data_IF_537232543194
#
_entry.id   IF_537232543194
#
_cell.length_a   1.000
_cell.length_b   1.000
_cell.length_c   1.000
_cell.angle_alpha   90.00
_cell.angle_beta   90.00
_cell.angle_gamma   90.00
#
_symmetry.space_group_name_H-M   'P 1'
#
loop_
_entity.id
_entity.type
_entity.pdbx_description
1 polymer ?
#
# COMPACT_ATOMS: atom_id res chain seq x y z
N UNK A 1 -8.59 -14.95 -5.25
CA UNK A 1 -8.95 -14.83 -7.18
C UNK A 1 -9.77 -13.80 -6.81
N UNK A 2 -9.85 -13.23 -8.28
CA UNK A 2 -10.46 -11.51 -8.25
C UNK A 2 -12.08 -12.12 -8.00
N UNK A 3 -12.48 -11.00 -7.88
CA UNK A 3 -13.81 -10.79 -7.56
C UNK A 3 -14.42 -10.69 -8.61
N UNK A 4 -14.23 -9.89 -9.79
CA UNK A 4 -15.17 -9.84 -10.91
C UNK A 4 -13.63 -9.68 -12.21
N UNK A 5 -14.37 -10.15 -13.49
CA UNK A 5 -13.38 -10.60 -14.64
C UNK A 5 -12.62 -9.42 -14.41
N UNK A 6 -11.14 -10.34 -14.76
CA UNK A 6 -10.04 -9.25 -15.30
C UNK A 6 -10.11 -9.92 -16.80
N UNK A 7 -10.71 -9.04 -17.99
CA UNK A 7 -10.22 -9.18 -19.27
C UNK A 7 -8.81 -9.87 -19.40
N UNK A 8 -9.13 -10.83 -20.51
CA UNK A 8 -7.63 -11.42 -20.66
C UNK A 8 -6.87 -10.87 -21.21
N UNK A 9 -7.17 -9.95 -22.11
CA UNK A 9 -6.13 -9.27 -23.30
C UNK A 9 -6.93 -8.20 -23.18
N UNK A 10 -6.24 -6.75 -24.18
CA UNK A 10 -6.75 -5.88 -24.62
C UNK A 10 -8.08 -5.45 -25.00
N UNK A 11 -7.89 -6.57 -26.29
CA UNK A 11 -9.51 -6.97 -27.21
C UNK A 11 -9.94 -7.64 -26.31
N UNK A 12 -10.13 -7.89 -25.29
CA UNK A 12 -11.25 -8.41 -24.59
C UNK A 12 -11.84 -7.78 -23.69
N UNK A 13 -11.42 -6.35 -23.45
CA UNK A 13 -11.52 -5.55 -22.40
C UNK A 13 -12.80 -4.49 -23.12
N UNK A 14 -13.62 -3.90 -22.38
CA UNK A 14 -14.58 -2.87 -22.92
C UNK A 14 -14.17 -1.83 -24.02
N UNK A 15 -14.56 -1.67 -25.19
CA UNK A 15 -14.33 -0.82 -26.34
C UNK A 15 -13.38 0.57 -26.49
N UNK A 16 -14.20 1.09 -25.01
CA UNK A 16 -13.87 2.12 -24.89
C UNK A 16 -12.56 2.16 -23.90
N UNK A 17 -11.91 1.25 -23.35
CA UNK A 17 -11.04 1.36 -22.62
C UNK A 17 -9.46 0.46 -22.93
N UNK A 18 -9.65 0.00 -24.58
CA UNK A 18 -8.45 -0.58 -25.38
C UNK A 18 -7.80 0.57 -25.73
N UNK A 19 -8.22 1.64 -26.35
CA UNK A 19 -6.99 3.31 -26.44
C UNK A 19 -6.11 3.22 -25.34
N UNK A 20 -6.74 3.44 -24.28
CA UNK A 20 -6.09 3.69 -23.14
C UNK A 20 -5.31 2.44 -22.55
N UNK A 21 -5.74 1.54 -22.51
CA UNK A 21 -4.75 0.01 -22.46
C UNK A 21 -3.37 -0.41 -23.45
N UNK A 22 -3.69 0.02 -24.64
CA UNK A 22 -2.32 0.10 -25.60
C UNK A 22 -1.44 1.47 -25.21
N UNK A 23 -1.82 2.59 -24.63
CA UNK A 23 -1.23 3.15 -24.12
C UNK A 23 -0.56 2.70 -23.19
N UNK A 24 -0.88 1.89 -22.34
CA UNK A 24 -0.33 1.82 -21.22
C UNK A 24 0.94 0.65 -21.77
N UNK A 25 0.57 -0.02 -22.39
CA UNK A 25 1.41 -1.46 -23.39
C UNK A 25 2.35 -0.77 -24.11
N UNK A 26 2.47 0.41 -24.68
CA UNK A 26 3.44 1.21 -25.27
C UNK A 26 4.41 1.86 -24.12
N UNK A 27 3.94 2.14 -22.93
CA UNK A 27 4.31 2.87 -21.54
C UNK A 27 5.47 2.40 -21.20
N UNK A 28 4.58 0.76 -20.61
CA UNK A 28 5.40 -0.27 -20.02
C UNK A 28 6.35 -1.24 -20.24
N UNK A 29 5.31 -1.77 -21.91
CA UNK A 29 5.97 -2.92 -22.78
C UNK A 29 4.86 -4.24 -22.36
N UNK A 30 4.31 -3.84 -21.70
CA UNK A 30 2.99 -4.68 -21.03
C UNK A 30 2.01 -4.39 -19.95
N UNK A 31 0.95 -5.04 -20.27
CA UNK A 31 -0.26 -4.38 -19.82
C UNK A 31 -0.78 -5.13 -18.51
N UNK A 32 -0.08 -4.62 -17.03
CA UNK A 32 -0.53 -5.34 -15.89
C UNK A 32 -1.90 -5.46 -15.80
N UNK A 33 -2.46 -6.50 -14.79
CA UNK A 33 -3.59 -7.04 -14.43
C UNK A 33 -4.22 -6.24 -13.97
N UNK A 34 -4.05 -5.24 -13.02
CA UNK A 34 -4.70 -3.44 -12.56
C UNK A 34 -5.04 -3.44 -13.76
N UNK A 35 -4.33 -2.88 -14.89
CA UNK A 35 -4.64 -1.65 -15.72
C UNK A 35 -6.53 -2.42 -16.42
N UNK A 36 -5.82 -3.51 -16.50
CA UNK A 36 -7.45 -4.56 -17.40
C UNK A 36 -8.55 -4.79 -16.49
N UNK A 37 -8.09 -4.63 -15.36
CA UNK A 37 -9.03 -4.69 -14.28
C UNK A 37 -9.52 -3.61 -13.94
N UNK A 38 -9.13 -2.60 -13.91
CA UNK A 38 -9.58 -0.89 -13.79
C UNK A 38 -10.16 -0.69 -15.05
N UNK A 39 -9.97 -1.44 -15.76
CA UNK A 39 -10.39 -1.06 -17.47
C UNK A 39 -12.11 -1.73 -17.69
N UNK A 40 -12.41 -2.04 -16.61
CA UNK A 40 -13.90 -2.83 -16.61
C UNK A 40 -14.86 -1.42 -17.01
N UNK A 41 -14.36 -0.67 -15.91
CA UNK A 41 -14.87 1.08 -16.33
C UNK A 41 -13.73 1.88 -17.07
N UNK A 42 -13.98 2.51 -18.58
CA UNK A 42 -12.96 3.72 -19.00
C UNK A 42 -13.31 4.55 -18.43
N UNK A 43 -14.14 4.91 -17.67
CA UNK A 43 -14.18 6.70 -17.01
C UNK A 43 -12.88 6.23 -15.76
N UNK A 44 -12.58 5.57 -15.18
CA UNK A 44 -12.08 4.72 -13.90
C UNK A 44 -10.82 4.58 -14.33
N UNK A 45 -10.79 4.37 -15.55
CA UNK A 45 -9.06 4.03 -15.62
C UNK A 45 -8.47 5.63 -16.77
N UNK A 46 -8.91 6.32 -17.25
CA UNK A 46 -8.54 7.42 -17.87
C UNK A 46 -8.59 8.10 -16.54
N UNK A 47 -9.15 8.48 -15.74
CA UNK A 47 -9.10 9.19 -14.42
C UNK A 47 -7.69 9.11 -14.12
N UNK A 48 -7.48 7.98 -13.29
CA UNK A 48 -6.60 7.15 -13.01
C UNK A 48 -4.88 7.45 -13.82
N UNK A 49 -5.24 7.38 -15.40
CA UNK A 49 -4.38 7.59 -15.80
C UNK A 49 -3.78 9.11 -15.81
N UNK A 50 -4.64 9.96 -16.54
CA UNK A 50 -4.95 10.93 -16.02
C UNK A 50 -4.33 11.95 -15.13
N UNK A 51 -4.27 10.94 -13.58
CA UNK A 51 -3.75 11.77 -11.99
C UNK A 51 -2.29 11.40 -12.76
N UNK A 52 -2.30 10.31 -13.07
CA UNK A 52 -0.67 9.33 -12.36
C UNK A 52 0.14 10.38 -13.39
N UNK A 53 -0.20 10.57 -14.94
CA UNK A 53 -0.12 11.28 -15.85
C UNK A 53 0.68 12.65 -15.27
N UNK A 54 -0.52 13.33 -14.53
CA UNK A 54 -0.29 14.63 -14.06
C UNK A 54 0.64 15.06 -13.17
N UNK A 55 0.83 14.00 -12.05
CA UNK A 55 1.63 13.53 -10.90
C UNK A 55 3.19 13.12 -11.29
N UNK A 56 3.47 12.63 -12.51
CA UNK A 56 3.90 12.17 -13.33
C UNK A 56 5.04 13.67 -13.61
N UNK A 57 4.83 14.80 -13.91
CA UNK A 57 5.18 15.41 -13.81
C UNK A 57 5.17 17.23 -12.54
N UNK A 58 4.84 16.07 -11.44
CA UNK A 58 5.55 17.27 -10.19
C UNK A 58 6.53 17.38 -9.77
N UNK A 59 6.37 18.12 -8.85
CA UNK A 59 8.15 18.66 -8.07
C UNK A 59 8.50 17.27 -7.38
N UNK A 60 8.03 15.96 -6.56
CA UNK A 60 8.50 14.96 -6.22
C UNK A 60 9.21 13.93 -7.48
N UNK A 61 10.18 13.76 -7.13
CA UNK A 61 11.54 13.16 -7.89
C UNK A 61 10.37 11.92 -7.92
N UNK A 62 11.28 10.61 -8.80
CA UNK A 62 10.97 9.33 -9.43
C UNK A 62 10.80 8.55 -7.94
N UNK A 63 11.84 8.71 -7.38
CA UNK A 63 12.49 7.69 -6.16
C UNK A 63 11.36 8.20 -5.34
N UNK A 64 11.44 9.60 -4.61
CA UNK A 64 10.46 9.69 -3.58
C UNK A 64 8.95 9.24 -3.51
N UNK A 65 8.45 9.22 -4.98
CA UNK A 65 7.40 8.73 -5.41
C UNK A 65 6.86 7.24 -5.44
N UNK A 66 7.83 6.48 -5.52
CA UNK A 66 8.22 4.66 -5.40
C UNK A 66 8.08 4.75 -4.07
N UNK A 67 8.73 5.45 -3.27
CA UNK A 67 9.39 5.18 -1.58
C UNK A 67 7.70 5.80 -1.22
N UNK A 68 6.68 6.54 -1.66
CA UNK A 68 5.72 7.09 -0.72
C UNK A 68 4.74 5.49 -1.43
N UNK A 69 4.94 5.06 -2.52
CA UNK A 69 4.21 4.15 -2.96
C UNK A 69 4.43 2.72 -2.45
N UNK A 70 5.39 2.54 -1.74
CA UNK A 70 5.90 1.08 -0.74
C UNK A 70 5.34 1.41 -0.03
N UNK A 71 5.47 2.47 1.00
CA UNK A 71 4.70 2.81 2.34
C UNK A 71 3.51 2.64 2.32
N UNK A 72 2.26 3.35 1.32
CA UNK A 72 1.28 3.47 1.15
C UNK A 72 0.91 2.14 0.99
N UNK A 73 1.22 1.32 0.00
CA UNK A 73 0.56 -0.15 -0.66
C UNK A 73 0.77 -1.19 1.18
N UNK A 74 2.29 -0.64 1.43
CA UNK A 74 2.21 -1.81 2.72
C UNK A 74 1.24 -1.37 4.07
N UNK A 75 0.81 0.28 4.35
CA UNK A 75 0.45 0.63 5.37
C UNK A 75 -0.91 0.49 5.03
N UNK A 76 -1.65 0.12 3.68
CA UNK A 76 -2.73 -0.55 3.12
C UNK A 76 -3.54 -1.60 3.22
N UNK A 77 -2.05 -2.51 3.93
CA UNK A 77 -2.30 -4.48 3.35
C UNK A 77 -1.95 -4.25 1.77
N UNK A 78 -1.87 -3.90 0.73
CA UNK A 78 -2.40 -4.42 -0.38
C UNK A 78 -1.00 -5.29 -1.13
N UNK A 79 -1.16 -6.67 -1.26
CA UNK A 79 0.03 -7.12 -1.67
C UNK A 79 0.37 -7.08 -3.38
N UNK A 80 -1.33 -6.52 -4.23
CA UNK A 80 -0.77 -6.28 -5.22
C UNK A 80 0.22 -4.90 -5.84
N UNK A 81 -0.11 -4.00 -5.16
CA UNK A 81 0.75 -2.85 -5.75
C UNK A 81 1.91 -2.77 -4.29
N UNK A 82 2.53 -3.37 -3.15
CA UNK A 82 3.79 -3.11 -2.75
C UNK A 82 4.51 -4.23 -3.62
N UNK A 83 3.72 -5.39 -4.16
CA UNK A 83 4.45 -6.21 -5.17
C UNK A 83 5.17 -4.99 -6.35
N UNK A 84 4.16 -4.58 -6.55
CA UNK A 84 4.61 -3.71 -8.34
C UNK A 84 5.66 -2.74 -8.11
N UNK A 85 5.01 -1.78 -6.41
CA UNK A 85 5.97 -0.91 -6.83
C UNK A 85 7.33 -1.28 -5.91
N UNK A 86 7.54 -2.00 -5.40
CA UNK A 86 8.57 -2.74 -5.07
C UNK A 86 9.59 -3.10 -6.48
N UNK A 87 8.85 -3.63 -7.00
CA UNK A 87 9.54 -4.47 -8.56
C UNK A 87 9.89 -2.88 -9.18
N UNK A 88 9.13 -1.58 -9.51
CA UNK A 88 9.47 -0.30 -9.97
C UNK A 88 10.79 0.40 -9.12
N UNK A 89 10.32 0.19 -7.48
CA UNK A 89 10.92 1.12 -7.12
C UNK A 89 12.83 0.68 -7.34
N UNK A 90 12.96 -0.68 -6.97
CA UNK A 90 14.08 -1.25 -7.95
C UNK A 90 15.01 -1.10 -8.95
N UNK A 91 13.84 -1.65 -10.45
CA UNK A 91 14.21 -1.64 -11.20
C UNK A 91 14.05 -0.60 -12.35
N UNK A 92 13.25 0.86 -11.81
CA UNK A 92 13.50 1.38 -12.33
C UNK A 92 13.96 2.52 -11.57
N UNK A 93 13.56 3.04 -10.07
CA UNK A 93 13.73 4.35 -9.75
C UNK A 93 15.65 3.72 -8.85
N UNK A 94 15.85 2.18 -9.06
CA UNK A 94 17.58 2.18 -8.61
C UNK A 94 17.79 2.16 -6.78
N UNK A 95 16.74 1.60 -6.17
CA UNK A 95 16.36 1.90 -4.68
C UNK A 95 17.05 0.53 -4.59
N UNK A 96 18.01 0.43 -3.58
CA UNK A 96 18.13 -1.07 -3.29
C UNK A 96 16.93 -1.69 -2.29
N UNK A 97 17.31 -3.22 -1.71
CA UNK A 97 16.48 -3.64 -0.88
C UNK A 97 16.51 -3.40 0.26
N UNK A 98 17.38 -2.79 1.14
CA UNK A 98 17.74 -2.13 2.21
C UNK A 98 16.76 -0.93 2.67
N UNK A 99 16.85 -0.39 1.83
CA UNK A 99 15.75 0.88 1.10
C UNK A 99 14.40 0.68 0.92
N UNK A 100 14.28 -0.41 0.05
CA UNK A 100 12.55 -0.67 -0.55
C UNK A 100 12.55 -1.17 0.87
N UNK A 101 13.09 -2.02 1.65
CA UNK A 101 12.62 -2.74 3.41
C UNK A 101 12.26 -1.74 4.49
N UNK A 102 12.92 -0.51 4.46
CA UNK A 102 13.04 0.61 4.86
C UNK A 102 11.85 1.47 5.06
N UNK A 103 11.33 1.40 3.57
CA UNK A 103 10.30 2.42 2.98
C UNK A 103 8.73 1.03 3.12
N UNK A 104 8.67 0.39 3.57
CA UNK A 104 7.73 -0.18 3.98
C UNK A 104 7.48 -0.18 5.54
N UNK A 105 8.75 0.05 6.35
CA UNK A 105 8.52 0.61 7.30
C UNK A 105 8.18 1.80 7.94
N UNK A 106 8.25 3.20 6.94
CA UNK A 106 7.79 4.19 6.62
C UNK A 106 9.02 4.98 7.03
N UNK A 107 10.29 4.35 6.46
CA UNK A 107 11.77 4.78 7.02
C UNK A 107 12.20 4.88 5.47
N UNK A 108 13.20 5.95 5.93
CA UNK A 108 14.59 6.02 4.73
C UNK A 108 15.56 6.31 5.37
N UNK A 109 16.51 5.85 4.26
CA UNK A 109 17.81 6.45 4.66
C UNK A 109 18.54 8.45 3.98
N UNK A 110 17.49 8.47 3.17
CA UNK A 110 16.98 9.75 3.00
C UNK A 110 16.11 10.75 4.04
N UNK A 111 16.21 11.67 4.50
CA UNK A 111 15.90 12.02 5.76
C UNK A 111 14.56 12.96 5.39
N UNK A 112 14.96 13.96 3.60
CA UNK A 112 13.83 14.30 3.06
C UNK A 112 12.88 13.34 2.81
N UNK A 113 12.80 12.52 2.35
CA UNK A 113 11.95 11.29 2.18
C UNK A 113 11.27 10.48 3.50
N UNK A 114 12.26 10.30 4.43
CA UNK A 114 11.61 9.66 5.42
C UNK A 114 10.49 10.70 6.05
N UNK A 115 10.38 12.07 6.11
CA UNK A 115 9.48 13.16 6.84
C UNK A 115 8.23 12.83 5.37
N UNK A 116 8.35 12.56 4.11
CA UNK A 116 7.25 12.12 3.19
C UNK A 116 6.57 10.79 3.31
N UNK A 117 7.33 9.68 3.95
CA UNK A 117 6.90 9.02 3.84
C UNK A 117 5.91 8.34 5.58
N UNK A 118 6.77 9.12 6.49
CA UNK A 118 6.52 9.06 7.99
C UNK A 118 4.67 10.02 7.68
N UNK A 119 4.80 11.56 7.02
CA UNK A 119 3.44 12.06 6.44
C UNK A 119 2.87 11.04 5.95
N UNK A 120 2.88 10.45 4.84
CA UNK A 120 2.37 9.91 3.97
C UNK A 120 1.15 8.37 4.89
N UNK A 121 2.08 7.38 5.63
CA UNK A 121 1.74 6.50 6.29
C UNK A 121 0.92 7.10 7.37
N UNK A 122 1.24 8.02 7.94
CA UNK A 122 -0.10 8.74 9.18
C UNK A 122 -1.37 9.33 8.39
N UNK A 123 -0.95 9.74 7.44
CA UNK A 123 -2.21 10.39 6.72
C UNK A 123 -3.27 9.37 6.15
N UNK A 124 -2.40 8.17 5.66
CA UNK A 124 -3.64 6.53 4.91
C UNK A 124 -4.24 6.39 6.58
N UNK A 125 -3.31 6.07 7.69
CA UNK A 125 -3.83 5.83 9.19
C UNK A 125 -4.76 6.35 9.28
N UNK A 126 -4.74 7.82 10.08
CA UNK A 126 -5.38 8.72 10.26
C UNK A 126 -6.35 9.19 9.12
N UNK A 127 -6.60 8.80 8.14
CA UNK A 127 -7.10 8.96 7.10
C UNK A 127 -7.76 10.49 6.85
N UNK A 128 -6.49 11.44 6.87
CA UNK A 128 -6.41 12.87 6.54
C UNK A 128 -6.13 13.38 7.68
N UNK A 129 -6.87 12.94 8.95
CA UNK A 129 -6.97 13.65 10.32
C UNK A 129 -5.78 13.77 11.17
N UNK A 130 -4.45 14.63 10.14
CA UNK A 130 -3.28 15.11 11.10
C UNK A 130 -3.09 15.96 11.73
N UNK A 131 -2.47 16.32 12.56
CA UNK A 131 -2.30 17.44 13.59
C UNK A 131 -1.37 18.66 12.39
N UNK A 132 -1.53 19.81 13.02
CA UNK A 132 -1.16 20.63 12.05
C UNK A 132 0.84 20.41 12.60
N UNK A 133 1.14 19.98 13.30
CA UNK A 133 2.79 19.74 13.41
C UNK A 133 3.65 18.76 12.47
N UNK A 134 2.09 17.85 12.31
CA UNK A 134 2.91 16.89 10.90
C UNK A 134 2.95 17.29 9.80
N UNK A 135 2.25 18.64 9.78
CA UNK A 135 3.16 19.43 8.34
C UNK A 135 3.82 20.16 8.34
N UNK A 136 3.86 20.57 10.02
CA UNK A 136 5.06 21.62 9.98
C UNK A 136 6.32 20.87 9.58
N UNK A 137 6.48 19.77 10.37
CA UNK A 137 7.46 18.67 10.40
C UNK A 137 7.83 18.34 8.75
N UNK A 138 7.21 18.39 7.74
CA UNK A 138 7.16 17.94 6.69
C UNK A 138 7.87 19.22 5.61
N UNK A 139 7.28 20.13 6.38
CA UNK A 139 8.09 21.55 6.48
C UNK A 139 9.27 21.80 6.26
N UNK A 140 9.87 21.28 7.92
CA UNK A 140 11.54 21.11 8.18
C UNK A 140 11.84 20.48 7.20
N UNK A 141 11.95 19.38 7.00
CA UNK A 141 12.20 18.26 5.98
C UNK A 141 12.81 19.44 4.75
N UNK A 142 12.31 20.35 4.23
CA UNK A 142 12.44 21.10 2.95
C UNK A 142 11.18 21.03 1.73
N UNK A 143 9.96 20.24 2.29
CA UNK A 143 9.33 20.42 1.03
C UNK A 143 8.61 21.93 1.13
N UNK A 144 8.39 22.20 0.26
CA UNK A 144 7.02 23.34 0.58
C UNK A 144 5.68 22.72 -0.29
N UNK A 145 4.83 24.17 0.25
CA UNK A 145 3.49 23.48 0.17
C UNK A 145 2.66 22.81 -0.54
N UNK A 146 3.42 22.93 -2.04
CA UNK A 146 2.99 22.58 -3.30
C UNK A 146 3.03 21.36 -2.85
N UNK A 147 4.66 20.77 -2.56
CA UNK A 147 5.31 19.51 -2.61
C UNK A 147 4.65 18.66 -1.54
N UNK A 148 3.67 18.88 -0.81
CA UNK A 148 3.04 18.98 0.67
C UNK A 148 1.50 17.89 -0.47
N UNK A 149 1.07 19.15 -1.02
CA UNK A 149 -0.10 18.99 -1.34
C UNK A 149 0.02 17.53 -2.61
N UNK A 150 1.66 17.70 -3.26
CA UNK A 150 1.86 16.21 -4.03
C UNK A 150 2.35 14.96 -3.83
N UNK A 151 2.37 15.02 -2.16
CA UNK A 151 2.52 14.26 -1.54
C UNK A 151 1.06 13.51 -1.09
N UNK A 152 -0.08 14.35 -0.39
CA UNK A 152 -1.07 14.10 -0.54
C UNK A 152 -1.64 13.66 -1.82
N UNK A 153 -2.18 13.98 -3.25
CA UNK A 153 -2.13 13.48 -4.09
C UNK A 153 -1.47 11.91 -4.45
N UNK A 154 0.14 11.37 -4.44
CA UNK A 154 0.05 10.57 -4.29
C UNK A 154 -0.44 9.40 -3.16
N UNK A 155 -0.70 10.04 -2.16
CA UNK A 155 -1.45 9.06 -1.09
C UNK A 155 -2.60 8.71 -1.80
N UNK A 156 -3.52 9.28 -2.94
CA UNK A 156 -4.99 9.33 -3.31
C UNK A 156 -5.06 8.46 -4.49
N UNK A 157 -3.74 8.79 -4.96
CA UNK A 157 -3.24 7.97 -6.53
C UNK A 157 -3.30 6.37 -5.91
N UNK A 158 -2.62 6.33 -4.75
CA UNK A 158 -1.87 4.91 -4.48
C UNK A 158 -2.95 4.44 -4.09
N UNK A 159 -4.04 5.54 -2.88
CA UNK A 159 -5.04 4.27 -2.13
C UNK A 159 -6.39 3.87 -3.07
N UNK A 160 -6.51 4.91 -4.50
CA UNK A 160 -7.07 4.38 -5.36
C UNK A 160 -6.61 3.10 -6.10
N UNK A 161 -5.68 2.71 -6.16
CA UNK A 161 -4.93 1.19 -6.66
C UNK A 161 -5.17 0.37 -5.26
N UNK A 162 -4.74 0.76 -4.59
CA UNK A 162 -4.85 -0.38 -3.73
C UNK A 162 -6.20 -1.13 -2.94
N UNK A 163 -7.26 0.07 -3.17
CA UNK A 163 -8.46 -0.24 -2.86
C UNK A 163 -8.72 -1.16 -3.60
N UNK A 164 -8.69 -0.85 -5.31
CA UNK A 164 -9.40 -1.84 -6.58
C UNK A 164 -8.28 -2.80 -6.46
N UNK A 165 -7.25 -3.18 -5.85
CA UNK A 165 -7.00 -4.16 -5.75
C UNK A 165 -6.88 -5.19 -4.74
N UNK A 166 -6.97 -4.58 -3.57
CA UNK A 166 -7.84 -5.64 -2.47
C UNK A 166 -9.02 -5.54 -2.52
N UNK A 167 -9.44 -4.64 -2.87
CA UNK A 167 -11.22 -5.29 -2.64
C UNK A 167 -11.77 -6.18 -3.78
N UNK A 168 -11.08 -6.30 -5.21
CA UNK A 168 -10.98 -7.30 -6.39
C UNK A 168 -10.12 -8.03 -6.26
N UNK A 169 -9.25 -8.03 -5.46
CA UNK A 169 -8.20 -9.50 -4.91
C UNK A 169 -7.60 -9.86 -6.48
N UNK A 170 -7.01 -8.77 -7.33
CA UNK A 170 -6.19 -8.93 -8.44
C UNK A 170 -5.01 -10.23 -8.03
N UNK A 171 -5.00 -10.78 -9.51
CA UNK A 171 -3.94 -11.51 -9.39
C UNK A 171 -3.09 -10.88 -9.21
N UNK A 172 -1.58 -11.01 -9.06
CA UNK A 172 0.06 -10.59 -9.07
C UNK A 172 0.39 -10.61 -9.48
N UNK A 173 1.14 -10.47 -10.95
CA UNK A 173 1.63 -10.35 -11.76
C UNK A 173 3.36 -10.06 -12.06
N UNK A 174 3.66 -9.56 -10.88
CA UNK A 174 5.27 -9.05 -10.34
C UNK A 174 5.73 -10.04 -9.33
N UNK A 175 7.02 -9.77 -8.89
CA UNK A 175 7.39 -10.54 -7.90
C UNK A 175 6.72 -10.78 -7.17
N UNK A 176 6.01 -11.94 -5.97
CA UNK A 176 5.54 -11.80 -5.11
C UNK A 176 6.08 -11.17 -3.76
N UNK A 177 5.32 -10.16 -3.42
CA UNK A 177 6.22 -9.92 -1.70
C UNK A 177 4.58 -9.70 -0.82
N UNK A 178 4.31 -10.32 0.42
CA UNK A 178 3.10 -9.96 1.20
C UNK A 178 3.35 -8.90 2.11
N UNK A 179 2.46 -8.08 2.43
CA UNK A 179 2.34 -7.13 3.61
C UNK A 179 2.83 -7.49 5.04
N UNK A 180 3.58 -6.88 5.48
CA UNK A 180 3.92 -7.68 7.06
C UNK A 180 2.72 -7.78 8.42
N UNK A 181 2.46 -8.65 8.89
CA UNK A 181 1.61 -8.54 10.12
C UNK A 181 1.98 -7.41 10.39
N UNK A 182 0.61 -6.77 11.37
CA UNK A 182 1.10 -5.64 12.27
C UNK A 182 2.00 -5.83 13.48
N UNK A 183 1.54 -6.73 13.83
CA UNK A 183 2.44 -7.17 15.39
C UNK A 183 3.64 -7.88 15.33
N UNK A 184 4.13 -8.36 14.36
CA UNK A 184 5.43 -8.87 13.59
C UNK A 184 4.83 -10.46 13.48
N UNK A 185 6.24 -11.61 14.30
CA UNK A 185 5.73 -12.53 14.21
C UNK A 185 4.37 -13.22 15.44
N UNK A 186 3.97 -12.23 15.89
CA UNK A 186 3.41 -12.27 17.16
C UNK A 186 1.77 -12.71 16.99
N UNK A 187 1.07 -14.00 17.65
CA UNK A 187 -0.24 -13.79 17.46
C UNK A 187 -1.33 -12.49 18.23
N UNK A 188 -1.83 -11.76 17.42
CA UNK A 188 -2.18 -10.87 17.93
C UNK A 188 -3.61 -11.08 19.00
N UNK A 189 -4.14 -12.53 18.87
CA UNK A 189 -5.20 -12.66 20.09
C UNK A 189 -4.81 -12.78 21.36
N UNK A 190 -2.44 -13.14 21.51
CA UNK A 190 -1.89 -13.07 22.90
C UNK A 190 -1.13 -12.03 22.91
N UNK A 191 -1.10 -11.08 21.81
CA UNK A 191 -0.58 -9.54 21.88
C UNK A 191 -2.12 -8.57 22.31
N UNK A 192 -3.19 -9.05 22.27
CA UNK A 192 -4.63 -8.64 23.34
C UNK A 192 -4.53 -9.02 24.49
N UNK A 193 -3.97 -9.75 24.75
CA UNK A 193 -4.03 -10.41 26.50
C UNK A 193 -2.40 -10.11 26.63
N UNK A 194 -1.78 -9.16 26.12
CA UNK A 194 -0.51 -8.65 27.01
C UNK A 194 0.86 -9.81 26.66
N UNK A 195 0.35 -10.88 25.72
CA UNK A 195 1.45 -12.10 25.96
C UNK A 195 2.56 -11.52 24.60
N UNK A 196 3.82 -12.64 24.34
CA UNK A 196 4.31 -13.05 23.47
C UNK A 196 4.20 -14.18 22.93
N UNK A 197 3.53 -14.58 22.03
CA UNK A 197 3.33 -15.64 21.50
C UNK A 197 3.45 -15.66 19.95
N UNK A 198 4.28 -16.75 19.65
CA UNK A 198 4.69 -16.85 18.22
C UNK A 198 3.69 -17.63 17.41
N UNK A 199 3.67 -16.53 16.17
CA UNK A 199 2.21 -17.29 15.36
C UNK A 199 2.93 -18.09 14.34
N UNK A 200 1.78 -18.56 13.40
CA UNK A 200 2.07 -19.12 12.26
C UNK A 200 2.09 -18.39 11.23
N UNK A 201 2.78 -17.93 10.16
CA UNK A 201 3.13 -17.54 9.27
C UNK A 201 1.75 -17.51 7.92
N UNK A 202 1.67 -18.80 8.06
CA UNK A 202 0.47 -19.04 7.45
C UNK A 202 -1.18 -19.10 7.83
N UNK A 203 -0.85 -18.74 9.04
CA UNK A 203 -2.25 -18.79 9.69
C UNK A 203 -2.58 -17.23 10.13
N UNK A 204 -3.26 -16.84 8.91
CA UNK A 204 -3.65 -14.98 8.89
C UNK A 204 -5.04 -14.95 8.51
N UNK A 205 -5.54 -13.10 8.53
CA UNK A 205 -6.53 -12.57 8.16
C UNK A 205 -5.85 -11.06 8.41
N UNK A 206 -7.17 -10.47 6.78
CA UNK A 206 -7.08 -9.38 6.82
C UNK A 206 -8.16 -8.58 7.04
N UNK A 207 -8.12 -7.55 8.61
CA UNK A 207 -8.99 -6.88 9.10
C UNK A 207 -9.18 -4.74 8.60
N UNK A 208 -9.81 -4.60 8.72
CA UNK A 208 -9.83 -2.89 8.26
C UNK A 208 -8.10 -2.48 7.76
N UNK A 209 -7.70 -3.44 6.79
CA UNK A 209 -6.25 -3.00 5.92
C UNK A 209 -5.62 -3.63 6.86
N UNK A 210 -5.36 -4.12 7.69
CA UNK A 210 -3.94 -4.43 8.52
C UNK A 210 -4.05 -6.38 8.61
N UNK A 211 -2.88 -7.25 8.33
CA UNK A 211 -2.82 -8.25 8.45
C UNK A 211 -2.42 -8.46 9.93
N UNK A 212 -3.27 -9.58 10.24
CA UNK A 212 -2.55 -10.15 11.55
C UNK A 212 -2.38 -11.67 11.28
N UNK A 213 -1.87 -12.16 12.20
CA UNK A 213 -1.08 -13.88 12.33
C UNK A 213 -1.35 -13.92 13.68
N UNK A 214 -2.16 -15.63 13.54
CA UNK A 214 -2.39 -16.11 14.88
C UNK A 214 -1.41 -17.75 15.13
N UNK A 215 -1.63 -17.91 16.56
CA UNK A 215 -0.63 -19.45 16.79
C UNK A 215 -1.15 -20.34 16.38
N UNK A 216 -2.48 -20.38 16.25
CA UNK A 216 -3.32 -21.56 15.85
C UNK A 216 -4.48 -21.29 15.11
N UNK A 217 -5.51 -22.08 14.16
CA UNK A 217 -6.69 -21.82 14.17
C UNK A 217 -7.76 -21.51 14.88
N UNK A 218 -7.49 -21.87 15.89
CA UNK A 218 -9.02 -21.62 17.03
C UNK A 218 -8.36 -20.17 17.77
N UNK A 219 -6.88 -19.65 17.48
CA UNK A 219 -6.68 -18.26 17.95
C UNK A 219 -7.64 -17.25 17.20
N UNK A 220 -7.25 -17.80 15.23
CA UNK A 220 -7.80 -17.01 14.62
C UNK A 220 -9.64 -17.04 14.54
N UNK A 221 -10.04 -17.89 14.66
CA UNK A 221 -10.88 -17.71 14.59
C UNK A 221 -11.84 -16.90 16.08
N UNK A 222 -11.11 -17.23 17.24
CA UNK A 222 -11.34 -16.04 17.63
C UNK A 222 -11.78 -14.56 18.03
N UNK A 223 -10.26 -14.03 16.76
CA UNK A 223 -10.34 -13.08 16.47
C UNK A 223 -11.29 -12.83 15.35
N UNK A 224 -11.32 -13.63 14.51
CA UNK A 224 -12.53 -12.98 13.41
C UNK A 224 -14.24 -13.22 13.97
N UNK A 225 -14.15 -13.34 15.46
CA UNK A 225 -15.65 -13.50 16.35
C UNK A 225 -15.56 -11.87 16.55
N UNK A 226 -14.37 -11.06 16.74
CA UNK A 226 -14.83 -10.03 17.48
C UNK A 226 -13.17 -9.15 17.33
N UNK A 227 -12.95 -9.01 15.91
CA UNK A 227 -11.98 -8.45 15.38
C UNK A 227 -11.63 -6.94 16.08
N UNK A 228 -12.83 -5.92 16.61
CA UNK A 228 -12.22 -5.01 16.81
C UNK A 228 -11.94 -4.73 18.40
N UNK A 229 -12.78 -5.68 18.84
CA UNK A 229 -12.38 -5.60 20.60
C UNK A 229 -10.54 -6.01 20.83
N UNK A 230 -10.48 -6.97 20.13
CA UNK A 230 -9.08 -7.86 19.86
C UNK A 230 -8.13 -6.70 19.36
N UNK A 231 -8.32 -6.51 18.64
CA UNK A 231 -7.73 -4.82 18.00
C UNK A 231 -7.46 -4.33 18.80
N UNK A 232 -8.14 -3.21 19.59
CA UNK A 232 -8.26 -2.30 20.40
C UNK A 232 -7.43 -2.39 21.63
N UNK A 233 -7.61 -3.53 21.66
CA UNK A 233 -6.75 -3.87 22.92
C UNK A 233 -4.85 -4.71 22.86
N UNK A 234 -4.93 -5.64 21.86
CA UNK A 234 -3.91 -5.72 20.74
C UNK A 234 -2.67 -3.92 21.09
N UNK A 235 -3.87 -3.53 20.16
CA UNK A 235 -3.10 -2.01 20.48
C UNK A 235 -2.69 -1.20 21.17
N UNK A 236 -3.40 -1.35 22.51
CA UNK A 236 -3.05 -0.79 24.06
C UNK A 236 -1.93 -1.65 24.50
N UNK A 237 -1.36 -2.84 24.09
CA UNK A 237 -0.39 -3.59 24.59
C UNK A 237 1.14 -3.33 23.97
N UNK A 238 0.76 -3.26 22.39
CA UNK A 238 1.78 -3.17 21.37
C UNK A 238 2.97 -2.48 21.92
N UNK A 239 2.61 -1.24 22.46
CA UNK A 239 3.92 -0.01 23.02
C UNK A 239 5.03 -0.68 23.70
N UNK A 240 4.65 -2.06 24.53
CA UNK A 240 5.38 -2.47 25.34
C UNK A 240 5.92 -3.53 25.38
N UNK A 241 5.19 -4.58 24.03
CA UNK A 241 5.27 -5.73 23.83
C UNK A 241 6.71 -5.86 22.47
N UNK A 242 6.66 -4.62 21.56
CA UNK A 242 7.32 -4.48 20.55
C UNK A 242 9.00 -4.28 20.82
N UNK A 243 8.86 -4.40 22.22
CA UNK A 243 10.67 -4.38 22.84
C UNK A 243 11.15 -5.95 22.27
#
# INVERSE_FOLDING_TARGET
>A
MSRIPTPASIETSPAASQPLLEAVKKQLGSVPNMFRLIGNSPAALDGYLGLSAALGKGRLDGRTRQRIAVAVAETNGCAYCLSAHSYLAKNVAHLDDAEIDANRAGKSGDAKAEAALQFATKVVRARGHVAAADVELVKAAGYDDGQIVEILAHVALNTLTNYVNSALGTAVDFPAITPRAEYGDLCAVAVSMGERVPSDATSRTVHGGRTFRFSSPEAKAMFDADPVSFRDKADAHWPRLKK
#
